data_IF_318584397093
#
_entry.id   IF_318584397093
#
_cell.length_a   1.000
_cell.length_b   1.000
_cell.length_c   1.000
_cell.angle_alpha   90.00
_cell.angle_beta   90.00
_cell.angle_gamma   90.00
#
_symmetry.space_group_name_H-M   'P 1'
#
loop_
_entity.id
_entity.type
_entity.pdbx_description
1 polymer ?
#
# COMPACT_ATOMS: atom_id res chain seq x y z
N UNK A 1 -6.61 -8.15 -28.65
CA UNK A 1 -5.27 -7.73 -27.74
C UNK A 1 -6.03 -6.61 -26.39
N UNK A 2 -5.63 -6.44 -25.82
CA UNK A 2 -6.30 -5.40 -24.43
C UNK A 2 -5.41 -3.96 -24.90
N UNK A 3 -6.54 -2.96 -24.75
CA UNK A 3 -5.70 -1.83 -25.25
C UNK A 3 -5.54 -1.19 -23.50
N UNK A 4 -4.73 -0.05 -23.72
CA UNK A 4 -4.59 0.65 -22.46
C UNK A 4 -5.51 2.04 -21.95
N UNK A 5 -6.09 1.43 -20.52
CA UNK A 5 -7.44 2.58 -20.16
C UNK A 5 -6.62 3.70 -20.43
N UNK A 6 -7.45 5.12 -20.45
CA UNK A 6 -7.51 6.72 -20.89
C UNK A 6 -6.72 6.83 -19.23
N UNK A 7 -5.89 7.94 -19.17
CA UNK A 7 -5.36 8.41 -18.09
C UNK A 7 -4.35 7.82 -17.54
N UNK A 8 -3.93 8.40 -16.11
CA UNK A 8 -3.02 7.70 -15.70
C UNK A 8 -3.27 6.78 -14.49
N UNK A 9 -1.97 5.71 -14.55
CA UNK A 9 -1.84 4.32 -13.89
C UNK A 9 -1.61 4.96 -12.67
N UNK A 10 -2.54 4.29 -11.33
CA UNK A 10 -2.47 4.97 -9.66
C UNK A 10 -3.30 6.37 -9.25
N UNK A 11 -3.68 7.10 -10.71
CA UNK A 11 -4.46 8.22 -10.29
C UNK A 11 -6.12 8.18 -10.81
N UNK A 12 -6.13 7.63 -11.67
CA UNK A 12 -7.15 7.31 -12.92
C UNK A 12 -7.48 5.64 -12.80
N UNK A 13 -7.20 4.72 -12.65
CA UNK A 13 -7.35 3.53 -12.65
C UNK A 13 -5.64 2.75 -11.66
N UNK A 14 -6.16 1.67 -11.60
CA UNK A 14 -5.37 0.44 -10.80
C UNK A 14 -4.80 -0.60 -11.48
N UNK A 15 -3.67 -0.70 -11.65
CA UNK A 15 -3.14 -1.67 -12.81
C UNK A 15 -3.89 -2.95 -12.34
N UNK A 16 -3.65 -3.24 -11.29
CA UNK A 16 -3.98 -4.88 -11.24
C UNK A 16 -5.56 -5.26 -11.46
N UNK A 17 -6.40 -4.29 -11.57
CA UNK A 17 -7.94 -4.17 -11.40
C UNK A 17 -8.01 -4.55 -13.50
N UNK A 18 -7.20 -3.49 -13.89
CA UNK A 18 -7.12 -3.88 -15.09
C UNK A 18 -6.65 -4.88 -15.78
N UNK A 19 -5.75 -5.20 -15.05
CA UNK A 19 -4.88 -6.91 -15.68
C UNK A 19 -5.88 -7.71 -15.47
N UNK A 20 -7.44 -7.33 -14.48
CA UNK A 20 -8.14 -8.64 -14.44
C UNK A 20 -7.46 -9.56 -12.89
N UNK A 21 -6.60 -8.71 -12.63
CA UNK A 21 -5.99 -10.04 -11.67
C UNK A 21 -6.00 -9.30 -10.03
N UNK A 22 -6.83 -8.49 -9.54
CA UNK A 22 -7.70 -7.91 -8.40
C UNK A 22 -8.72 -9.04 -7.97
N UNK A 23 -9.14 -8.69 -6.66
CA UNK A 23 -10.30 -9.37 -5.80
C UNK A 23 -10.59 -10.60 -5.62
N UNK A 24 -8.92 -11.43 -5.48
CA UNK A 24 -9.27 -12.93 -5.40
C UNK A 24 -7.72 -12.74 -5.10
N UNK A 25 -6.97 -13.91 -3.48
CA UNK A 25 -6.17 -14.36 -3.10
C UNK A 25 -5.04 -14.66 -4.12
N UNK A 26 -6.13 -15.84 -5.13
CA UNK A 26 -5.01 -16.79 -6.27
C UNK A 26 -4.68 -15.26 -6.97
N UNK A 27 -5.47 -14.35 -7.16
CA UNK A 27 -5.04 -13.09 -8.36
C UNK A 27 -4.08 -12.32 -8.36
N UNK A 28 -4.35 -11.81 -6.74
CA UNK A 28 -3.41 -11.08 -6.02
C UNK A 28 -1.79 -11.92 -5.99
N UNK A 29 -1.58 -13.37 -6.01
CA UNK A 29 -0.72 -14.10 -5.85
C UNK A 29 0.05 -13.84 -6.99
N UNK A 30 -0.89 -14.02 -8.17
CA UNK A 30 -0.15 -14.25 -9.58
C UNK A 30 0.68 -12.97 -9.97
N UNK A 31 -0.38 -11.71 -9.44
CA UNK A 31 0.28 -10.41 -9.89
C UNK A 31 1.51 -10.05 -9.07
N UNK A 32 1.41 -10.68 -7.89
CA UNK A 32 2.37 -10.43 -6.85
C UNK A 32 4.12 -11.69 -7.82
N UNK A 33 3.41 -12.83 -7.82
CA UNK A 33 4.72 -13.40 -9.08
C UNK A 33 5.02 -12.62 -10.38
N UNK A 34 4.22 -11.83 -10.97
CA UNK A 34 4.70 -11.24 -12.29
C UNK A 34 5.09 -9.84 -11.64
N UNK A 35 5.02 -9.37 -10.58
CA UNK A 35 5.83 -7.83 -9.97
C UNK A 35 7.53 -8.48 -9.99
N UNK A 36 6.99 -9.80 -9.00
CA UNK A 36 8.71 -10.40 -8.50
C UNK A 36 9.52 -10.67 -9.99
N UNK A 37 9.23 -11.49 -11.13
CA UNK A 37 9.87 -11.63 -12.20
C UNK A 37 10.07 -10.79 -13.07
N UNK A 38 9.19 -9.87 -13.07
CA UNK A 38 9.80 -7.98 -14.04
C UNK A 38 10.86 -7.36 -13.26
N UNK A 39 10.71 -7.33 -12.03
CA UNK A 39 12.20 -6.71 -11.39
C UNK A 39 13.16 -7.70 -11.45
N UNK A 40 13.59 -9.02 -11.29
CA UNK A 40 14.56 -9.40 -11.44
C UNK A 40 14.94 -9.43 -13.38
N UNK A 41 13.81 -9.24 -13.90
CA UNK A 41 14.28 -8.89 -15.54
C UNK A 41 14.98 -7.70 -15.48
N UNK A 42 14.43 -6.91 -14.84
CA UNK A 42 15.06 -5.37 -15.08
C UNK A 42 16.34 -5.71 -14.38
N UNK A 43 16.41 -5.97 -12.96
CA UNK A 43 17.65 -5.97 -12.55
C UNK A 43 19.16 -6.88 -13.97
N UNK A 44 18.66 -8.27 -14.00
CA UNK A 44 19.54 -9.06 -14.74
C UNK A 44 20.16 -8.26 -16.22
N UNK A 45 19.05 -7.80 -16.59
CA UNK A 45 18.83 -6.83 -18.03
C UNK A 45 19.94 -4.89 -17.41
N UNK A 46 20.36 -5.34 -16.31
CA UNK A 46 21.14 -3.96 -16.39
C UNK A 46 20.49 -2.37 -16.67
N UNK A 47 19.12 -2.89 -16.71
CA UNK A 47 18.62 -1.34 -17.11
C UNK A 47 18.76 -0.19 -15.61
N UNK A 48 19.22 0.75 -15.75
CA UNK A 48 19.65 2.27 -15.43
C UNK A 48 17.73 2.28 -14.97
N UNK A 49 18.29 2.14 -13.33
CA UNK A 49 16.41 2.36 -12.61
C UNK A 49 16.81 3.89 -12.04
N UNK A 50 18.48 4.27 -12.00
CA UNK A 50 18.22 5.38 -11.70
C UNK A 50 17.96 6.87 -11.98
N UNK A 51 18.05 6.84 -13.17
CA UNK A 51 16.84 7.33 -14.19
C UNK A 51 15.56 7.67 -14.03
N UNK A 52 14.94 8.64 -14.72
CA UNK A 52 13.36 8.44 -15.05
C UNK A 52 13.25 7.28 -16.61
N UNK A 53 11.71 7.10 -16.31
CA UNK A 53 11.46 5.71 -17.21
C UNK A 53 11.85 6.68 -18.77
N UNK A 54 11.85 8.22 -19.06
CA UNK A 54 11.41 8.76 -20.30
C UNK A 54 13.44 8.61 -20.73
N UNK A 55 14.14 8.91 -20.10
CA UNK A 55 15.63 8.57 -20.23
C UNK A 55 16.12 7.54 -20.18
N UNK A 56 15.63 5.96 -19.74
CA UNK A 56 16.02 4.88 -20.27
C UNK A 56 15.68 4.53 -21.64
N UNK A 57 17.04 3.93 -22.42
CA UNK A 57 17.51 3.70 -23.79
C UNK A 57 16.38 2.97 -24.13
N UNK A 58 15.44 2.61 -25.12
CA UNK A 58 14.61 2.21 -26.32
C UNK A 58 15.17 0.54 -25.92
N UNK A 59 16.18 0.29 -26.13
CA UNK A 59 16.99 -0.94 -26.68
C UNK A 59 16.87 -1.76 -25.46
N UNK A 60 17.15 -1.04 -24.41
CA UNK A 60 16.86 -1.79 -23.00
C UNK A 60 15.55 -2.09 -22.67
N UNK A 61 14.48 -1.40 -23.13
CA UNK A 61 13.11 -1.29 -22.85
C UNK A 61 13.08 -2.63 -23.56
N UNK A 62 13.07 -2.68 -24.58
CA UNK A 62 12.47 -3.30 -25.69
C UNK A 62 13.17 -5.57 -25.53
N UNK A 63 14.15 -5.50 -24.53
CA UNK A 63 14.71 -6.32 -23.90
C UNK A 63 13.99 -6.80 -23.25
N UNK A 64 13.98 -6.08 -22.03
CA UNK A 64 12.89 -6.34 -20.71
C UNK A 64 11.35 -6.90 -21.43
N UNK A 65 11.20 -6.45 -22.88
CA UNK A 65 9.52 -6.81 -23.07
C UNK A 65 9.59 -7.63 -23.58
N UNK A 66 10.87 -8.13 -24.37
CA UNK A 66 10.69 -9.60 -25.12
C UNK A 66 10.69 -10.78 -24.09
N UNK A 67 12.04 -10.57 -22.69
CA UNK A 67 12.02 -11.80 -22.16
C UNK A 67 10.54 -11.49 -21.30
N UNK A 68 10.05 -10.88 -20.89
CA UNK A 68 9.01 -10.40 -19.87
C UNK A 68 8.03 -11.06 -21.19
N UNK A 69 7.59 -11.31 -22.15
CA UNK A 69 6.54 -11.96 -23.29
C UNK A 69 6.63 -13.25 -23.32
N UNK A 70 8.24 -13.63 -23.37
CA UNK A 70 8.20 -15.17 -23.70
C UNK A 70 7.85 -15.91 -22.13
N UNK A 71 8.45 -15.18 -21.31
CA UNK A 71 8.44 -16.03 -19.43
C UNK A 71 7.36 -15.75 -18.99
N UNK A 72 6.30 -14.34 -19.52
CA UNK A 72 4.85 -14.59 -18.41
C UNK A 72 4.01 -14.41 -20.11
N UNK A 73 3.28 -15.69 -20.74
CA UNK A 73 2.66 -15.14 -21.81
C UNK A 73 1.28 -14.76 -21.63
N UNK A 74 0.87 -14.39 -20.73
CA UNK A 74 -0.52 -13.83 -19.76
C UNK A 74 0.48 -11.96 -20.25
N UNK A 75 1.15 -11.45 -20.27
CA UNK A 75 1.65 -10.18 -20.76
C UNK A 75 1.72 -10.20 -22.40
N UNK A 76 1.79 -11.08 -23.22
CA UNK A 76 1.34 -10.99 -24.87
C UNK A 76 0.14 -10.36 -24.92
N UNK A 77 -1.10 -10.46 -24.19
CA UNK A 77 -2.36 -9.84 -24.60
C UNK A 77 -2.56 -9.01 -24.27
N UNK A 78 -1.77 -7.79 -23.69
CA UNK A 78 -1.74 -6.69 -23.43
C UNK A 78 -0.82 -5.33 -24.87
N UNK A 79 -1.62 -4.61 -25.47
CA UNK A 79 -1.13 -3.88 -26.47
C UNK A 79 0.16 -3.01 -26.48
N UNK A 80 0.90 -2.92 -27.21
CA UNK A 80 2.33 -2.06 -26.92
C UNK A 80 2.95 -2.85 -25.53
N UNK A 81 2.39 -3.94 -24.64
CA UNK A 81 3.01 -4.23 -23.36
C UNK A 81 3.16 -3.25 -22.64
N UNK A 82 1.86 -2.68 -22.39
CA UNK A 82 1.25 -1.22 -21.45
C UNK A 82 1.66 -2.05 -20.05
N UNK A 83 1.35 -2.66 -20.00
CA UNK A 83 1.12 -3.67 -18.65
C UNK A 83 2.51 -3.79 -17.83
N UNK A 84 3.22 -4.64 -18.96
CA UNK A 84 4.72 -4.53 -18.27
C UNK A 84 5.22 -3.11 -18.37
N UNK A 85 5.44 -2.63 -19.06
CA UNK A 85 5.82 -0.80 -18.81
C UNK A 85 5.49 -0.42 -17.64
N UNK A 86 4.38 -0.32 -17.51
CA UNK A 86 3.16 0.52 -16.06
C UNK A 86 4.35 -0.44 -14.59
N UNK A 87 4.04 -1.55 -15.01
CA UNK A 87 4.79 -2.23 -13.73
C UNK A 87 6.13 -1.81 -13.41
N UNK A 88 6.79 -2.00 -14.57
CA UNK A 88 8.43 -1.63 -14.60
C UNK A 88 8.32 0.02 -14.11
N UNK A 89 7.51 0.64 -14.70
CA UNK A 89 8.15 2.01 -14.13
C UNK A 89 7.81 1.90 -12.76
N UNK A 90 6.78 1.35 -11.61
CA UNK A 90 5.95 1.45 -10.78
C UNK A 90 7.66 1.05 -10.16
N UNK A 91 7.82 -0.40 -10.19
CA UNK A 91 9.25 -0.68 -9.50
C UNK A 91 10.25 0.58 -9.55
N UNK A 92 10.24 1.35 -10.72
CA UNK A 92 12.21 1.80 -10.80
C UNK A 92 11.41 3.05 -9.72
N UNK A 93 10.18 3.83 -10.10
CA UNK A 93 10.02 5.14 -9.16
C UNK A 93 10.18 4.44 -8.05
N UNK A 94 9.45 3.17 -7.12
CA UNK A 94 9.75 2.51 -5.88
C UNK A 94 10.80 2.88 -5.57
N UNK A 95 11.68 1.79 -6.11
CA UNK A 95 12.95 1.60 -6.04
C UNK A 95 13.97 3.00 -6.03
N UNK A 96 13.83 4.02 -6.46
CA UNK A 96 14.68 5.44 -7.15
C UNK A 96 14.31 6.07 -5.52
N UNK A 97 12.74 5.89 -5.16
CA UNK A 97 12.36 6.44 -3.93
C UNK A 97 12.41 6.41 -2.65
N UNK A 98 13.00 5.00 -2.40
CA UNK A 98 13.71 4.14 -1.55
C UNK A 98 15.15 4.46 -1.39
N UNK A 99 16.08 4.53 -2.33
CA UNK A 99 16.80 4.83 -1.86
C UNK A 99 17.41 6.71 -1.74
N UNK A 100 16.64 7.15 -2.18
CA UNK A 100 16.39 8.61 -1.95
C UNK A 100 16.12 8.88 -0.59
N UNK A 101 15.14 8.31 0.16
CA UNK A 101 14.58 8.23 1.41
C UNK A 101 16.54 7.69 2.10
N UNK A 102 16.72 6.83 2.04
CA UNK A 102 17.80 6.56 2.48
C UNK A 102 19.50 7.20 2.85
N UNK A 103 19.34 8.29 1.32
CA UNK A 103 20.63 8.69 1.08
C UNK A 103 21.61 8.32 0.33
N UNK A 104 21.44 7.22 -0.23
CA UNK A 104 22.00 6.26 -0.78
C UNK A 104 22.18 7.33 -2.55
N UNK A 105 21.17 7.95 -2.80
CA UNK A 105 21.28 8.06 -3.99
C UNK A 105 20.77 9.96 -4.13
N UNK A 106 21.45 10.90 -4.76
CA UNK A 106 21.47 12.09 -4.79
C UNK A 106 19.86 12.71 -5.43
N UNK A 107 19.41 13.05 -4.28
CA UNK A 107 17.78 14.19 -4.89
C UNK A 107 18.48 14.46 -5.81
N UNK A 108 17.71 15.26 -6.89
CA UNK A 108 17.58 15.63 -8.30
C UNK A 108 17.16 17.33 -7.48
N UNK A 109 17.98 18.37 -7.94
CA UNK A 109 17.97 19.77 -7.24
C UNK A 109 16.41 20.11 -7.62
N UNK A 110 16.12 19.73 -8.41
CA UNK A 110 14.34 19.76 -8.92
C UNK A 110 13.62 19.46 -7.98
N UNK A 111 14.15 18.70 -6.83
CA UNK A 111 12.96 18.15 -6.10
C UNK A 111 13.24 18.70 -4.37
N UNK A 112 14.28 19.38 -4.29
CA UNK A 112 14.78 20.02 -3.01
C UNK A 112 13.88 20.42 -2.35
N UNK A 113 12.75 21.11 -3.11
CA UNK A 113 11.77 21.79 -2.55
C UNK A 113 11.06 20.69 -1.58
N UNK A 114 10.54 19.68 -1.88
CA UNK A 114 10.16 18.53 -1.39
C UNK A 114 10.47 18.17 -0.10
N UNK A 115 11.91 17.88 0.29
CA UNK A 115 12.24 17.95 1.54
C UNK A 115 11.90 19.25 2.47
N UNK A 116 11.72 20.32 1.85
CA UNK A 116 11.40 21.56 2.69
C UNK A 116 10.04 21.57 3.09
N UNK A 117 8.99 21.75 2.02
CA UNK A 117 7.42 20.78 2.21
C UNK A 117 7.54 20.41 3.48
N UNK A 118 8.45 18.81 3.53
CA UNK A 118 8.31 17.54 4.39
C UNK A 118 9.15 17.91 5.82
N UNK A 119 9.90 18.94 6.17
CA UNK A 119 10.64 19.76 7.18
C UNK A 119 9.46 20.75 7.20
N UNK A 120 7.96 21.35 6.95
CA UNK A 120 7.09 22.08 6.71
C UNK A 120 6.05 21.32 7.75
N UNK A 121 5.71 19.98 7.30
CA UNK A 121 4.31 19.16 7.49
C UNK A 121 4.67 19.25 8.78
N UNK A 122 4.05 19.05 9.97
CA UNK A 122 3.57 18.62 11.36
C UNK A 122 3.07 17.28 11.45
N UNK A 123 3.92 15.90 10.94
CA UNK A 123 3.86 14.72 11.23
C UNK A 123 2.77 14.20 12.14
N UNK A 124 2.55 15.03 13.13
CA UNK A 124 1.42 14.86 14.22
C UNK A 124 0.20 15.37 13.83
N UNK A 125 0.17 16.40 12.70
CA UNK A 125 -0.58 17.72 12.64
C UNK A 125 -2.47 17.23 12.29
N UNK A 126 -1.90 16.18 10.82
CA UNK A 126 -3.34 16.44 9.72
C UNK A 126 -4.26 15.43 10.51
N UNK A 127 -3.19 14.15 9.64
CA UNK A 127 -4.67 13.15 9.24
C UNK A 127 -4.89 12.39 10.60
N UNK A 128 -4.16 12.32 12.10
CA UNK A 128 -4.41 11.77 13.13
C UNK A 128 -5.36 12.22 13.74
N UNK A 129 -5.15 13.36 13.56
CA UNK A 129 -5.77 14.51 14.72
C UNK A 129 -7.07 14.74 14.21
N UNK A 130 -7.29 14.71 12.59
CA UNK A 130 -9.25 14.60 12.10
C UNK A 130 -9.50 13.46 12.12
N UNK A 131 -9.02 12.27 12.08
CA UNK A 131 -9.41 11.63 12.60
C UNK A 131 -10.00 11.06 13.71
N UNK A 132 -9.21 11.23 14.45
CA UNK A 132 -9.40 11.15 16.25
C UNK A 132 -10.81 12.32 16.50
N UNK A 133 -11.10 13.28 16.24
CA UNK A 133 -11.69 14.53 16.17
C UNK A 133 -13.35 14.19 15.39
N UNK A 134 -12.82 12.73 14.43
CA UNK A 134 -14.40 12.71 13.53
C UNK A 134 -15.16 11.56 14.38
N UNK A 135 -13.92 10.92 14.80
CA UNK A 135 -14.22 9.51 16.04
C UNK A 135 -15.17 10.41 16.74
N UNK A 136 -14.39 10.87 17.78
CA UNK A 136 -14.99 11.61 18.76
C UNK A 136 -16.76 12.25 18.78
N UNK A 137 -16.05 13.60 17.45
CA UNK A 137 -17.59 13.32 17.29
C UNK A 137 -19.49 12.63 16.79
N UNK A 138 -18.48 11.39 15.99
CA UNK A 138 -19.80 10.26 16.18
C UNK A 138 -19.78 9.43 16.82
N UNK A 139 -18.83 9.53 17.97
CA UNK A 139 -18.89 8.82 19.46
C UNK A 139 -20.08 10.02 20.32
N UNK A 140 -19.80 11.00 20.34
CA UNK A 140 -21.23 12.03 21.02
C UNK A 140 -22.25 11.75 20.02
N UNK A 141 -22.29 11.87 19.08
CA UNK A 141 -23.29 11.80 18.39
C UNK A 141 -24.28 10.91 18.23
N UNK A 142 -24.38 9.65 18.48
CA UNK A 142 -24.66 8.33 19.29
C UNK A 142 -24.79 8.07 20.73
N UNK A 143 -24.21 8.53 21.28
CA UNK A 143 -24.78 9.20 22.52
C UNK A 143 -26.27 9.82 23.29
N UNK A 144 -25.61 10.44 22.03
CA UNK A 144 -27.18 12.00 22.71
C UNK A 144 -28.29 11.40 21.67
N UNK A 145 -28.21 10.41 20.80
CA UNK A 145 -29.36 9.66 20.06
C UNK A 145 -29.77 8.59 21.19
N UNK A 146 -29.37 7.57 21.39
CA UNK A 146 -29.41 6.86 22.96
C UNK A 146 -29.39 7.30 24.11
N UNK A 147 -29.62 9.26 24.59
CA UNK A 147 -30.20 9.40 25.76
C UNK A 147 -31.28 9.84 25.07
N UNK A 148 -31.95 10.73 23.65
CA UNK A 148 -32.99 10.76 23.49
C UNK A 148 -34.18 9.40 23.03
N UNK A 149 -33.38 8.66 22.56
CA UNK A 149 -34.38 7.36 22.35
C UNK A 149 -34.96 7.09 24.24
N UNK A 150 -33.69 6.80 25.34
CA UNK A 150 -34.34 6.72 26.71
C UNK A 150 -34.99 7.40 27.03
N UNK A 151 -35.17 8.40 26.60
CA UNK A 151 -35.93 9.99 27.42
C UNK A 151 -37.86 9.95 27.53
N UNK A 152 -37.77 8.82 26.58
CA UNK A 152 -39.17 8.74 26.31
C UNK A 152 -40.54 7.39 26.65
N UNK A 153 -39.17 6.78 27.59
CA UNK A 153 -40.34 5.69 28.09
C UNK A 153 -40.06 5.81 29.66
N UNK A 154 -41.35 6.72 30.16
CA UNK A 154 -41.18 6.58 31.81
C UNK A 154 -42.31 5.79 32.35
N UNK A 155 -42.52 4.30 32.20
CA UNK A 155 -43.35 3.63 33.17
C UNK A 155 -43.30 2.21 33.54
N UNK A 156 -43.08 2.09 34.52
CA UNK A 156 -43.26 0.76 35.40
C UNK A 156 -41.34 0.46 35.56
N UNK A 157 -41.29 0.94 36.89
CA UNK A 157 -41.90 -0.02 38.12
C UNK A 157 -41.22 -0.97 38.41
N UNK A 158 -40.77 -0.99 39.53
CA UNK A 158 -40.12 -2.30 40.64
C UNK A 158 -38.93 -3.25 40.38
N UNK A 159 -38.01 -3.53 41.33
CA UNK A 159 -37.02 -4.86 41.39
C UNK A 159 -35.73 -5.19 40.71
N UNK A 160 -34.50 -5.23 41.52
CA UNK A 160 -34.12 -6.40 41.13
C UNK A 160 -31.93 -5.61 41.53
N UNK A 161 -31.81 -6.56 42.49
CA UNK A 161 -30.88 -6.37 43.20
C UNK A 161 -30.19 -7.25 42.55
N UNK A 162 -28.68 -7.25 43.09
CA UNK A 162 -27.50 -8.42 42.60
C UNK A 162 -26.81 -7.95 41.27
N UNK A 163 -25.63 -7.70 41.58
CA UNK A 163 -25.01 -8.19 42.13
C UNK A 163 -23.86 -9.36 41.48
N UNK A 164 -22.93 -8.87 40.29
CA UNK A 164 -21.61 -10.01 40.20
C UNK A 164 -20.67 -9.05 40.17
N UNK A 165 -18.87 -9.23 40.60
CA UNK A 165 -18.17 -8.65 39.88
C UNK A 165 -17.36 -10.31 38.99
N UNK A 166 -16.82 -9.50 37.97
CA UNK A 166 -15.66 -10.46 36.98
C UNK A 166 -14.61 -9.68 36.93
N UNK A 167 -13.36 -10.10 37.88
CA UNK A 167 -12.30 -10.74 37.78
C UNK A 167 -11.44 -9.82 36.57
N UNK A 168 -10.45 -9.42 37.89
CA UNK A 168 -8.77 -9.20 36.58
C UNK A 168 -8.07 -10.56 36.46
N UNK A 169 -8.08 -10.31 35.37
CA UNK A 169 -7.25 -11.94 34.74
C UNK A 169 -5.99 -11.28 34.35
N UNK A 170 -4.97 -11.03 35.33
CA UNK A 170 -3.77 -11.20 35.15
C UNK A 170 -3.07 -12.52 34.90
N UNK A 171 -2.42 -12.88 33.84
CA UNK A 171 -1.35 -14.13 33.60
C UNK A 171 -0.83 -13.67 32.90
N UNK A 172 0.73 -13.65 33.17
CA UNK A 172 1.85 -13.50 32.46
C UNK A 172 2.37 -15.20 31.68
N UNK A 173 3.05 -14.46 30.88
CA UNK A 173 3.94 -15.79 30.29
C UNK A 173 5.22 -14.77 29.61
N UNK A 174 6.27 -14.57 30.80
CA UNK A 174 7.88 -15.11 30.24
C UNK A 174 8.01 -16.35 29.59
N UNK A 175 8.53 -16.78 29.33
CA UNK A 175 9.78 -17.54 28.42
C UNK A 175 10.24 -17.90 27.30
N UNK A 176 11.66 -17.26 27.67
CA UNK A 176 13.22 -17.31 26.85
C UNK A 176 12.68 -18.86 25.71
N UNK A 177 13.09 -18.41 24.90
CA UNK A 177 13.71 -19.11 23.61
C UNK A 177 14.87 -18.72 22.86
N UNK A 178 16.15 -18.40 24.17
CA UNK A 178 17.23 -19.17 23.65
C UNK A 178 17.70 -20.48 23.32
N UNK A 179 18.21 -20.96 21.74
CA UNK A 179 18.70 -21.80 21.72
C UNK A 179 19.82 -21.17 20.97
N UNK A 180 20.88 -22.02 21.48
CA UNK A 180 22.53 -21.56 20.99
C UNK A 180 22.38 -22.69 20.21
N UNK A 181 23.82 -22.64 19.99
CA UNK A 181 24.61 -23.71 19.84
C UNK A 181 24.39 -24.07 18.12
N UNK A 182 25.93 -23.96 17.88
CA UNK A 182 26.61 -24.92 16.71
C UNK A 182 26.72 -26.03 15.25
N UNK A 183 27.16 -24.97 14.63
CA UNK A 183 28.58 -25.31 13.91
C UNK A 183 29.04 -24.52 12.75
#
# INVERSE_FOLDING_TARGET
MISRPPGTCSTNWSLQVEMGLAGSVAKDAKYAALLRGLRDLVLNAGMNWEVGWREIPAVQKSKVFQVARDRYPILKRYVNDWATAEMVKQYIKNKRAHHYHNGWLEVPAKYAYLKENTKKRNPSGSRVKRAKNVMAAKKKAKRKESTAASSGNNGGDDGGEAGHGDEERSEARDENGENGMDR
#
